data_IF_982910651994
#
_entry.id   IF_982910651994
#
_cell.length_a   1.000
_cell.length_b   1.000
_cell.length_c   1.000
_cell.angle_alpha   90.00
_cell.angle_beta   90.00
_cell.angle_gamma   90.00
#
_symmetry.space_group_name_H-M   'P 1'
#
loop_
_entity.id
_entity.type
_entity.pdbx_description
1 polymer ?
#
# COMPACT_ATOMS: atom_id res chain seq x y z
N UNK A 1 -3.57 26.67 4.02
CA UNK A 1 -1.62 26.30 3.62
C UNK A 1 -0.93 26.47 4.78
N UNK A 2 -1.53 26.58 5.84
CA UNK A 2 -0.60 26.69 7.02
C UNK A 2 -0.20 25.00 7.48
N UNK A 3 -1.22 24.00 7.58
CA UNK A 3 -0.71 22.81 8.16
C UNK A 3 0.52 21.97 7.33
N UNK A 4 0.47 22.52 5.87
CA UNK A 4 0.81 21.48 4.83
C UNK A 4 0.85 19.77 4.74
N UNK A 5 -0.47 19.58 4.96
CA UNK A 5 -1.00 18.65 5.31
C UNK A 5 -0.80 17.24 4.09
N UNK A 6 -0.15 16.36 4.30
CA UNK A 6 0.03 15.39 3.78
C UNK A 6 -1.46 14.78 3.60
N UNK A 7 -2.06 14.35 2.08
CA UNK A 7 -3.45 14.23 1.98
C UNK A 7 -3.57 12.09 1.66
N UNK A 8 -4.42 11.98 2.20
CA UNK A 8 -4.61 10.66 1.97
C UNK A 8 -5.76 9.97 0.86
N UNK A 9 -6.53 11.16 0.46
CA UNK A 9 -7.69 10.78 -0.51
C UNK A 9 -7.15 9.88 -1.60
N UNK A 10 -5.92 9.98 -2.14
CA UNK A 10 -5.09 9.25 -3.68
C UNK A 10 -5.43 8.02 -3.25
N UNK A 11 -5.04 7.65 -2.18
CA UNK A 11 -4.60 6.34 -1.38
C UNK A 11 -5.75 6.00 -1.18
N UNK A 12 -6.73 6.22 -0.78
CA UNK A 12 -8.24 5.95 -0.60
C UNK A 12 -8.77 5.56 -1.91
N UNK A 13 -9.02 6.63 -2.68
CA UNK A 13 -9.48 6.72 -4.55
C UNK A 13 -8.34 5.13 -4.94
N UNK A 14 -7.19 5.14 -5.14
CA UNK A 14 -6.88 4.07 -5.18
C UNK A 14 -7.03 2.77 -4.92
N UNK A 15 -7.08 2.66 -3.68
CA UNK A 15 -7.39 1.31 -2.89
C UNK A 15 -9.08 0.88 -3.18
N UNK A 16 -10.07 2.07 -3.46
CA UNK A 16 -11.37 1.75 -3.66
C UNK A 16 -11.40 1.33 -5.10
N UNK A 17 -10.62 1.93 -5.75
CA UNK A 17 -10.59 1.58 -7.52
C UNK A 17 -10.16 0.16 -7.79
N UNK A 18 -9.45 -0.62 -6.92
CA UNK A 18 -8.95 -2.12 -6.84
C UNK A 18 -10.08 -2.76 -6.18
N UNK A 19 -11.11 -2.61 -5.78
CA UNK A 19 -12.16 -2.97 -5.27
C UNK A 19 -13.44 -3.72 -5.99
N UNK A 20 -13.58 -4.75 -5.91
CA UNK A 20 -13.92 -5.75 -7.06
C UNK A 20 -15.32 -5.75 -6.33
N UNK A 21 -16.64 -5.67 -7.77
CA UNK A 21 -17.75 -5.75 -6.86
C UNK A 21 -18.08 -6.86 -6.30
N UNK A 22 -18.69 -6.84 -5.22
CA UNK A 22 -19.14 -7.73 -4.75
C UNK A 22 -18.25 -8.72 -3.44
N UNK A 23 -16.79 -8.02 -3.84
CA UNK A 23 -16.00 -8.13 -2.79
C UNK A 23 -15.63 -7.90 -1.49
N UNK A 24 -15.02 -8.03 -0.48
CA UNK A 24 -15.07 -7.25 0.52
C UNK A 24 -16.26 -7.12 2.01
N UNK A 25 -17.44 -7.90 1.40
CA UNK A 25 -18.77 -7.42 1.67
C UNK A 25 -18.51 -8.22 3.68
N UNK A 26 -18.17 -9.39 3.36
CA UNK A 26 -17.88 -10.06 4.13
C UNK A 26 -17.57 -9.33 5.54
N UNK A 27 -16.32 -8.48 5.39
CA UNK A 27 -15.76 -7.92 7.01
C UNK A 27 -17.01 -6.73 7.36
N UNK A 28 -17.76 -6.46 6.66
CA UNK A 28 -18.90 -5.88 7.04
C UNK A 28 -19.82 -6.29 7.51
N UNK A 29 -20.17 -7.47 7.26
CA UNK A 29 -21.05 -8.06 7.82
C UNK A 29 -20.65 -8.77 9.06
N UNK A 30 -19.03 -8.86 9.12
CA UNK A 30 -19.01 -9.48 10.72
C UNK A 30 -19.03 -9.13 11.29
N UNK A 31 -18.99 -9.97 12.89
CA UNK A 31 -19.67 -9.51 14.03
C UNK A 31 -18.47 -8.68 14.84
N UNK A 32 -17.24 -8.80 14.33
CA UNK A 32 -16.30 -8.16 15.61
C UNK A 32 -16.01 -6.81 14.32
N UNK A 33 -16.47 -6.79 13.19
CA UNK A 33 -16.89 -5.07 12.57
C UNK A 33 -18.31 -4.53 12.76
N UNK A 34 -19.22 -4.81 13.14
CA UNK A 34 -20.34 -4.78 13.64
C UNK A 34 -20.23 -4.22 14.84
N UNK A 35 -19.89 -4.85 15.84
CA UNK A 35 -19.79 -4.87 17.41
C UNK A 35 -18.22 -3.96 17.74
N UNK A 36 -17.65 -3.15 16.82
CA UNK A 36 -16.46 -1.84 16.49
C UNK A 36 -17.32 -0.90 16.16
N UNK A 37 -18.16 -1.15 14.92
CA UNK A 37 -19.38 0.64 14.28
C UNK A 37 -19.75 0.76 15.36
N UNK A 38 -20.49 -0.28 15.93
CA UNK A 38 -22.26 -0.13 16.30
C UNK A 38 -21.60 -0.38 17.78
N UNK A 39 -20.99 -0.90 18.71
CA UNK A 39 -21.25 -1.39 20.05
C UNK A 39 -19.35 -0.10 20.68
N UNK A 40 -18.98 -1.43 21.53
CA UNK A 40 -17.99 -0.40 22.37
C UNK A 40 -17.05 0.06 22.17
N UNK A 41 -16.38 0.27 20.37
CA UNK A 41 -15.74 0.80 19.69
C UNK A 41 -14.34 0.39 20.20
N UNK A 42 -13.14 1.19 20.31
CA UNK A 42 -11.83 0.84 20.03
C UNK A 42 -10.74 0.28 19.16
N UNK A 43 -9.95 -0.57 19.35
CA UNK A 43 -9.10 -1.16 18.21
C UNK A 43 -9.62 -2.26 17.42
N UNK A 44 -9.92 -1.84 16.17
CA UNK A 44 -10.10 -3.51 15.38
C UNK A 44 -8.85 -3.37 14.50
N UNK A 45 -8.56 -4.61 14.75
CA UNK A 45 -7.07 -4.90 14.32
C UNK A 45 -7.38 -5.99 12.80
N UNK A 46 -7.23 -5.54 11.56
CA UNK A 46 -7.15 -6.48 10.75
C UNK A 46 -5.74 -6.61 9.79
N UNK A 47 -5.18 -7.78 10.01
CA UNK A 47 -4.06 -8.18 9.89
C UNK A 47 -3.86 -9.28 8.95
N UNK A 48 -2.69 -9.61 8.28
CA UNK A 48 -2.95 -10.53 6.94
C UNK A 48 -1.39 -10.23 5.99
N UNK A 49 -1.00 -10.88 5.45
CA UNK A 49 0.67 -11.23 4.63
C UNK A 49 0.29 -10.31 3.80
N UNK A 50 1.54 -9.52 2.89
CA UNK A 50 1.45 -8.72 2.06
C UNK A 50 0.33 -9.10 1.25
N UNK A 51 -0.40 -7.81 0.08
CA UNK A 51 -1.03 -8.61 -1.51
C UNK A 51 -2.86 -9.60 -0.49
N UNK A 52 -3.08 -9.33 0.54
CA UNK A 52 -3.96 -10.29 0.76
C UNK A 52 -5.22 -8.87 0.99
N UNK A 53 -5.20 -7.87 0.10
CA UNK A 53 -6.26 -7.00 0.09
C UNK A 53 -6.69 -5.93 1.24
N UNK A 54 -5.54 -5.93 2.19
CA UNK A 54 -5.78 -4.92 3.51
C UNK A 54 -6.01 -3.56 3.10
N UNK A 55 -5.91 -3.18 2.16
CA UNK A 55 -5.87 -1.43 2.18
C UNK A 55 -7.30 -1.76 1.26
N UNK A 56 -7.43 -2.42 0.57
CA UNK A 56 -8.97 -2.55 -0.25
C UNK A 56 -10.34 -2.58 0.61
N UNK A 57 -10.09 -3.26 1.82
CA UNK A 57 -10.56 -3.73 2.68
C UNK A 57 -10.92 -2.51 3.90
N UNK A 58 -9.66 -1.56 4.17
CA UNK A 58 -9.45 -0.45 4.43
C UNK A 58 -10.46 0.68 4.04
N UNK A 59 -10.26 0.53 2.62
CA UNK A 59 -11.16 1.77 1.58
C UNK A 59 -12.56 1.25 2.21
N UNK A 60 -12.82 -0.11 1.94
CA UNK A 60 -14.65 -0.47 1.94
C UNK A 60 -14.61 -0.03 3.40
N UNK A 61 -14.25 -0.15 4.54
CA UNK A 61 -14.66 0.57 5.89
C UNK A 61 -14.30 2.07 5.98
N UNK A 62 -13.56 2.83 5.44
CA UNK A 62 -14.01 4.17 5.66
C UNK A 62 -15.01 4.72 4.27
N UNK A 63 -15.18 3.89 3.35
CA UNK A 63 -16.88 4.28 2.53
C UNK A 63 -18.06 4.29 3.09
N UNK A 64 -17.99 2.57 4.39
CA UNK A 64 -18.95 2.68 4.81
C UNK A 64 -19.05 3.46 6.27
N UNK A 65 -17.87 3.73 6.76
CA UNK A 65 -18.00 4.59 8.24
C UNK A 65 -18.57 6.28 7.42
N UNK A 66 -17.81 6.33 6.37
CA UNK A 66 -18.03 8.51 6.15
C UNK A 66 -19.64 7.67 5.30
N UNK A 67 -20.25 7.07 4.77
CA UNK A 67 -21.67 6.91 4.60
C UNK A 67 -22.74 6.89 5.98
N UNK A 68 -22.25 7.00 7.34
CA UNK A 68 -22.33 6.30 8.70
C UNK A 68 -22.11 8.57 8.87
N UNK A 69 -21.17 8.61 8.81
CA UNK A 69 -20.92 9.97 9.40
C UNK A 69 -21.59 11.06 8.41
N UNK A 70 -22.18 10.97 7.37
CA UNK A 70 -22.92 11.44 6.24
C UNK A 70 -24.53 11.67 6.92
N UNK A 71 -24.40 10.59 7.09
CA UNK A 71 -26.20 10.68 8.36
C UNK A 71 -26.34 10.85 9.43
N UNK A 72 -24.86 11.62 10.15
CA UNK A 72 -25.26 12.09 11.49
C UNK A 72 -24.39 13.28 11.83
N UNK A 73 -24.26 13.90 11.99
CA UNK A 73 -23.48 15.12 12.21
C UNK A 73 -22.97 15.00 14.16
N UNK A 74 -22.68 14.50 14.44
CA UNK A 74 -22.28 13.88 15.94
C UNK A 74 -21.15 12.78 15.36
N UNK A 75 -20.90 12.71 14.29
CA UNK A 75 -20.05 11.34 14.05
C UNK A 75 -18.75 12.03 13.52
N UNK A 76 -17.55 12.14 13.56
CA UNK A 76 -16.67 12.29 12.53
C UNK A 76 -15.79 10.89 12.00
N UNK A 77 -14.94 10.90 11.02
CA UNK A 77 -14.23 10.20 10.24
C UNK A 77 -12.48 10.86 9.91
N UNK A 78 -11.59 10.25 9.95
CA UNK A 78 -10.43 10.58 9.75
C UNK A 78 -9.42 8.99 9.41
N UNK A 79 -9.14 9.74 8.16
CA UNK A 79 -7.95 8.15 7.74
C UNK A 79 -6.83 8.82 7.07
N UNK A 80 -6.00 7.46 7.45
CA UNK A 80 -4.12 7.54 6.97
C UNK A 80 -3.97 6.83 6.44
N UNK A 81 -2.93 6.81 5.37
CA UNK A 81 -2.21 5.52 4.55
C UNK A 81 -0.81 5.91 4.86
N UNK A 82 -0.63 4.95 5.76
CA UNK A 82 1.01 4.61 5.76
C UNK A 82 1.27 4.30 4.22
N UNK A 83 3.07 4.59 3.88
CA UNK A 83 3.32 3.98 2.65
C UNK A 83 4.96 4.02 3.14
N UNK A 84 5.92 2.90 2.43
CA UNK A 84 6.86 2.67 2.46
C UNK A 84 7.92 3.69 1.63
N UNK A 85 7.25 4.40 0.44
CA UNK A 85 7.73 4.94 -0.79
C UNK A 85 7.62 6.79 -0.39
N UNK A 86 7.42 6.54 0.63
CA UNK A 86 7.21 8.81 0.80
C UNK A 86 7.24 8.85 2.46
N UNK A 87 8.42 8.86 2.67
CA UNK A 87 8.82 9.58 3.81
C UNK A 87 7.68 10.80 4.57
N UNK A 88 6.83 11.20 3.93
CA UNK A 88 6.27 12.19 4.66
C UNK A 88 4.59 11.22 5.27
N UNK A 89 4.83 10.30 4.22
CA UNK A 89 3.51 9.25 5.19
C UNK A 89 3.96 8.31 5.73
N UNK A 90 5.22 8.33 6.28
CA UNK A 90 6.02 7.91 7.13
C UNK A 90 6.52 8.84 8.87
N UNK A 91 6.05 9.67 9.44
CA UNK A 91 6.28 10.94 10.39
C UNK A 91 4.77 10.52 11.08
N UNK A 92 5.30 10.74 12.35
CA UNK A 92 4.08 10.87 13.59
C UNK A 92 2.79 12.61 13.39
N UNK A 93 4.08 12.97 12.97
CA UNK A 93 3.69 14.55 13.18
C UNK A 93 2.60 15.26 12.04
N UNK A 94 3.25 14.46 10.28
CA UNK A 94 2.21 14.95 9.48
C UNK A 94 0.36 13.91 9.59
N UNK A 95 1.10 12.77 10.11
CA UNK A 95 -0.15 12.03 10.21
C UNK A 95 -1.23 12.55 11.01
N UNK A 96 -0.71 13.16 12.32
CA UNK A 96 -1.57 14.06 13.44
C UNK A 96 -1.87 15.34 12.76
N UNK A 97 -1.43 15.98 12.08
CA UNK A 97 -1.43 17.39 11.62
C UNK A 97 -2.75 17.05 10.13
N UNK A 98 -2.95 15.42 9.78
CA UNK A 98 -3.87 14.87 8.54
C UNK A 98 -4.98 14.43 8.79
N UNK A 99 -4.69 14.30 9.97
CA UNK A 99 -5.95 13.30 10.89
C UNK A 99 -6.58 15.01 11.56
N UNK A 100 -6.43 15.63 11.93
CA UNK A 100 -6.35 17.34 12.44
C UNK A 100 -7.05 18.02 11.22
N UNK A 101 -6.59 18.06 10.23
CA UNK A 101 -7.35 18.47 9.06
C UNK A 101 -8.89 18.06 8.84
N UNK A 102 -9.13 16.74 8.74
CA UNK A 102 -9.91 16.16 8.36
C UNK A 102 -11.23 16.24 9.30
N UNK A 103 -11.36 16.30 10.69
CA UNK A 103 -12.26 16.12 11.62
C UNK A 103 -12.92 17.58 11.27
N UNK A 104 -12.20 18.60 11.50
CA UNK A 104 -13.10 19.77 11.39
C UNK A 104 -14.21 20.14 10.39
N UNK A 105 -14.32 19.20 8.93
CA UNK A 105 -14.86 19.69 7.37
C UNK A 105 -16.26 19.66 7.95
N UNK A 106 -16.98 19.68 8.61
CA UNK A 106 -18.41 20.71 8.77
C UNK A 106 -18.00 21.84 9.20
N UNK A 107 -18.84 22.81 8.50
CA UNK A 107 -19.35 24.05 8.92
C UNK A 107 -20.03 24.09 9.02
N UNK A 108 -20.13 23.96 10.54
CA UNK A 108 -21.13 24.14 12.06
C UNK A 108 -20.51 25.93 11.81
N UNK A 109 -21.61 26.83 11.94
CA UNK A 109 -21.46 28.42 11.86
C UNK A 109 -20.56 28.63 13.06
N UNK A 110 -19.92 27.94 13.94
CA UNK A 110 -18.98 28.07 14.91
C UNK A 110 -17.37 28.31 13.95
N UNK A 111 -17.34 28.02 13.03
CA UNK A 111 -15.91 28.14 12.51
C UNK A 111 -15.26 27.05 13.07
N UNK A 112 -13.62 26.96 12.52
CA UNK A 112 -12.60 26.34 12.92
C UNK A 112 -12.88 25.95 14.61
N UNK A 113 -12.58 24.59 15.28
CA UNK A 113 -12.33 24.56 16.88
C UNK A 113 -11.36 24.98 17.30
N UNK A 114 -11.80 26.09 18.57
CA UNK A 114 -10.98 27.26 19.35
C UNK A 114 -9.51 26.21 19.07
N UNK A 115 -9.37 25.00 19.41
CA UNK A 115 -8.17 24.52 19.66
C UNK A 115 -7.35 24.57 18.46
N UNK A 116 -7.70 24.40 17.26
CA UNK A 116 -7.13 24.13 15.99
C UNK A 116 -6.53 26.13 15.39
N UNK A 117 -7.41 27.04 16.05
CA UNK A 117 -7.34 28.41 16.23
C UNK A 117 -6.08 28.86 17.26
N UNK A 118 -6.33 28.28 18.07
CA UNK A 118 -4.92 28.74 19.76
C UNK A 118 -3.93 27.85 18.90
N UNK A 119 -3.93 26.67 17.95
CA UNK A 119 -3.00 25.77 17.87
C UNK A 119 -2.02 26.82 16.80
N UNK A 120 -3.04 27.38 15.69
CA UNK A 120 -2.51 28.33 15.08
C UNK A 120 -2.11 29.56 15.50
N UNK A 121 -2.51 30.34 16.16
CA UNK A 121 -2.22 31.50 16.72
C UNK A 121 -0.76 31.08 17.60
N UNK A 122 -0.92 29.86 18.48
CA UNK A 122 0.77 29.60 18.71
C UNK A 122 1.72 29.59 18.04
N UNK A 123 1.30 29.08 16.92
CA UNK A 123 2.80 28.28 16.12
C UNK A 123 2.91 29.46 14.86
N UNK A 124 1.97 29.93 14.26
CA UNK A 124 1.86 30.96 13.30
C UNK A 124 2.63 32.10 13.57
N UNK A 125 2.35 32.90 15.11
CA UNK A 125 3.66 33.96 15.17
C UNK A 125 5.15 33.50 15.39
N UNK A 126 5.38 31.74 15.39
CA UNK A 126 6.82 31.33 16.09
C UNK A 126 7.55 30.95 14.78
N UNK A 127 6.62 31.01 13.93
CA UNK A 127 7.22 29.89 12.29
C UNK A 127 7.87 28.33 13.19
N UNK A 128 7.25 27.91 14.12
CA UNK A 128 7.35 26.51 14.43
C UNK A 128 6.62 25.54 14.79
N UNK A 129 7.10 24.12 13.88
CA UNK A 129 6.15 23.27 13.42
C UNK A 129 5.57 22.86 15.36
N UNK A 130 4.53 22.97 15.18
CA UNK A 130 3.68 22.69 16.55
C UNK A 130 4.29 21.02 16.66
N UNK A 131 4.86 21.22 17.99
CA UNK A 131 5.25 19.32 18.63
C UNK A 131 4.63 18.71 18.78
N UNK A 132 4.78 17.36 18.59
CA UNK A 132 3.99 16.12 19.10
C UNK A 132 2.99 15.69 19.84
N UNK A 133 3.61 16.51 21.04
CA UNK A 133 2.50 16.46 22.61
C UNK A 133 1.81 17.58 22.00
N UNK A 134 1.89 18.75 21.64
CA UNK A 134 0.68 19.64 21.35
C UNK A 134 -0.15 18.80 20.49
N UNK A 135 0.11 18.54 18.94
CA UNK A 135 -0.53 17.74 18.21
C UNK A 135 -1.39 16.72 18.81
N UNK A 136 -0.87 15.76 19.71
CA UNK A 136 -1.76 14.88 20.47
C UNK A 136 -3.14 15.37 21.11
N UNK A 137 -2.36 16.81 22.04
CA UNK A 137 -3.43 17.20 22.91
C UNK A 137 -4.50 17.70 22.03
N UNK A 138 -4.46 18.21 21.20
CA UNK A 138 -5.41 19.31 20.29
C UNK A 138 -6.06 17.82 19.48
N UNK A 139 -5.34 16.79 18.98
CA UNK A 139 -6.36 15.97 18.47
C UNK A 139 -7.30 15.22 19.60
N UNK A 140 -6.60 14.64 20.54
CA UNK A 140 -7.69 14.36 21.95
C UNK A 140 -9.21 15.36 22.63
N UNK A 141 -8.87 16.69 21.84
CA UNK A 141 -9.32 17.28 22.31
C UNK A 141 -11.02 17.29 21.33
N UNK A 142 -10.58 17.68 19.94
CA UNK A 142 -11.21 17.95 18.73
C UNK A 142 -11.92 16.56 18.66
N UNK A 143 -11.30 15.15 19.04
CA UNK A 143 -12.27 13.71 19.30
C UNK A 143 -13.35 13.97 20.34
N UNK A 144 -13.01 14.46 21.75
CA UNK A 144 -13.55 15.14 22.53
C UNK A 144 -14.99 15.63 22.51
N UNK A 145 -14.90 16.90 21.25
CA UNK A 145 -15.89 17.19 20.98
C UNK A 145 -17.48 16.28 19.69
N UNK A 146 -17.13 15.03 19.42
CA UNK A 146 -18.07 14.21 18.83
C UNK A 146 -18.43 13.40 19.43
N UNK A 147 -19.66 12.49 19.51
CA UNK A 147 -20.37 11.74 19.91
C UNK A 147 -19.51 10.67 19.96
N UNK A 148 -19.04 10.48 18.47
CA UNK A 148 -18.04 9.36 18.24
C UNK A 148 -17.11 9.64 16.81
N UNK A 149 -16.06 9.17 17.18
CA UNK A 149 -14.77 9.35 16.04
C UNK A 149 -14.52 7.96 15.36
N UNK A 150 -14.17 7.88 14.51
CA UNK A 150 -13.26 6.73 13.79
C UNK A 150 -12.22 7.46 12.95
N UNK A 151 -11.25 6.64 13.29
CA UNK A 151 -9.55 6.90 12.88
C UNK A 151 -9.72 5.55 11.79
N UNK A 152 -9.15 5.70 11.03
CA UNK A 152 -8.57 4.65 10.16
C UNK A 152 -7.47 4.55 9.73
N UNK A 153 -6.40 3.71 10.13
CA UNK A 153 -4.99 3.50 9.73
C UNK A 153 -4.78 2.64 9.14
N UNK A 154 -4.53 2.65 7.65
CA UNK A 154 -4.10 1.50 6.72
C UNK A 154 -2.82 1.08 6.35
N UNK A 155 -2.19 0.26 6.99
CA UNK A 155 -0.66 -0.21 6.35
C UNK A 155 0.67 0.06 7.28
N UNK A 156 -0.05 0.15 8.98
CA UNK A 156 0.88 0.69 10.28
C UNK A 156 2.57 -0.33 10.50
N UNK A 157 2.53 -1.19 9.26
CA UNK A 157 4.07 -1.85 9.22
C UNK A 157 4.73 -1.19 8.19
N UNK A 158 4.35 -0.57 7.20
CA UNK A 158 4.86 0.54 6.46
C UNK A 158 5.70 2.03 7.44
N UNK A 159 4.94 2.24 8.79
CA UNK A 159 5.32 3.31 9.66
C UNK A 159 7.01 2.61 10.03
N UNK A 160 7.97 3.56 9.92
CA UNK A 160 9.61 3.05 10.19
C UNK A 160 9.53 2.46 11.66
N UNK A 161 9.93 1.29 11.86
CA UNK A 161 10.55 -0.07 12.64
C UNK A 161 11.08 0.52 13.61
N UNK A 162 12.15 0.95 13.35
CA UNK A 162 12.94 2.09 14.81
C UNK A 162 12.04 3.20 15.58
N UNK A 163 10.96 3.61 15.02
CA UNK A 163 10.31 5.12 15.55
C UNK A 163 9.13 4.19 16.10
N UNK A 164 8.74 2.79 15.20
CA UNK A 164 7.17 2.94 15.20
C UNK A 164 6.32 2.38 16.73
N UNK A 165 7.48 2.19 17.73
CA UNK A 165 6.84 1.81 18.94
C UNK A 165 6.52 3.35 19.70
N UNK A 166 7.00 4.64 18.95
CA UNK A 166 5.92 6.00 19.49
C UNK A 166 4.38 5.78 18.86
N UNK A 167 4.19 5.51 17.93
CA UNK A 167 3.16 5.34 17.44
C UNK A 167 2.11 4.39 18.21
N UNK A 168 2.46 3.18 18.15
CA UNK A 168 1.93 1.84 19.02
C UNK A 168 1.61 2.54 20.46
N UNK A 169 2.46 3.36 21.20
CA UNK A 169 1.85 4.20 22.37
C UNK A 169 0.91 4.90 22.37
N UNK A 170 1.53 5.90 21.30
CA UNK A 170 0.17 6.87 21.29
C UNK A 170 -1.12 6.10 21.18
N UNK A 171 -1.50 5.52 20.24
CA UNK A 171 -2.73 4.76 19.88
C UNK A 171 -2.98 3.84 21.22
N UNK A 172 -2.34 3.41 22.00
CA UNK A 172 -2.58 3.07 23.57
C UNK A 172 -3.07 4.22 24.30
N UNK A 173 -2.38 5.26 24.41
CA UNK A 173 -2.73 6.21 25.03
C UNK A 173 -4.05 7.17 24.62
N UNK A 174 -3.96 7.36 23.24
CA UNK A 174 -5.09 7.80 22.77
C UNK A 174 -6.82 7.46 22.90
N UNK A 175 -6.38 5.62 22.84
CA UNK A 175 -7.48 4.59 23.10
C UNK A 175 -7.92 4.71 24.77
N UNK A 176 -6.86 5.14 25.64
CA UNK A 176 -7.09 5.58 27.02
C UNK A 176 -7.91 6.56 27.62
N UNK A 177 -7.37 7.64 26.84
CA UNK A 177 -8.14 9.08 27.16
C UNK A 177 -9.71 9.26 26.34
N UNK A 178 -9.91 8.21 26.16
CA UNK A 178 -11.66 8.72 25.75
C UNK A 178 -12.48 7.33 26.05
N UNK A 179 -13.59 7.63 26.22
CA UNK A 179 -14.99 6.80 27.01
C UNK A 179 -15.03 5.22 25.87
N UNK A 180 -15.18 4.02 26.37
CA UNK A 180 -16.38 3.23 25.74
C UNK A 180 -17.15 3.75 24.95
N UNK A 181 -17.35 3.17 23.41
CA UNK A 181 -17.84 3.89 22.48
C UNK A 181 -18.19 5.17 21.62
N UNK A 182 -17.27 5.95 21.96
CA UNK A 182 -16.96 7.03 21.62
C UNK A 182 -15.79 7.60 20.67
N UNK A 183 -14.93 6.46 20.38
CA UNK A 183 -13.46 6.52 19.81
C UNK A 183 -13.50 4.95 19.17
N UNK A 184 -13.73 4.84 17.82
CA UNK A 184 -13.56 3.74 17.37
C UNK A 184 -12.30 3.81 16.04
N UNK A 185 -11.16 3.17 16.30
CA UNK A 185 -9.84 3.04 15.39
C UNK A 185 -9.76 1.41 15.02
N UNK A 186 -9.39 1.75 13.41
CA UNK A 186 -8.98 0.71 12.77
C UNK A 186 -7.43 0.83 12.38
N UNK A 187 -6.84 -0.48 12.67
CA UNK A 187 -5.40 -0.68 12.08
C UNK A 187 -5.68 -1.25 11.23
N UNK A 188 -4.94 -1.49 9.66
CA UNK A 188 -4.44 -2.60 8.77
C UNK A 188 -2.98 -2.80 9.50
N UNK A 189 -2.10 -3.82 9.28
CA UNK A 189 -1.31 -4.44 9.34
C UNK A 189 -0.44 -6.00 8.90
N UNK A 190 0.74 -6.04 8.98
CA UNK A 190 1.43 -7.46 9.05
C UNK A 190 1.30 -7.73 10.83
N UNK A 191 1.35 -9.00 10.44
CA UNK A 191 1.33 -9.66 12.34
C UNK A 191 2.54 -9.61 12.44
N UNK A 192 3.27 -8.23 12.17
CA UNK A 192 5.07 -8.32 13.06
C UNK A 192 4.90 -8.21 14.52
N UNK A 193 6.30 -8.50 15.12
CA UNK A 193 6.21 -8.53 17.00
C UNK A 193 5.82 -7.73 17.60
N UNK A 194 6.48 -6.69 16.91
CA UNK A 194 5.90 -5.49 18.04
C UNK A 194 4.83 -4.80 17.93
N UNK A 195 3.95 -5.31 16.73
CA UNK A 195 2.67 -4.40 16.76
C UNK A 195 1.65 -5.85 17.29
N UNK A 196 2.00 -7.06 17.29
CA UNK A 196 1.43 -8.52 17.65
C UNK A 196 1.55 -7.85 19.29
N UNK A 197 2.55 -7.52 20.17
CA UNK A 197 2.65 -7.37 21.56
C UNK A 197 2.12 -6.17 21.98
N UNK A 198 1.87 -5.13 21.03
CA UNK A 198 1.69 -3.88 21.30
C UNK A 198 0.28 -3.48 21.23
N UNK A 199 -0.83 -4.27 20.32
CA UNK A 199 -2.06 -3.93 19.57
C UNK A 199 -2.86 -5.17 20.42
N UNK A 200 -2.32 -5.97 20.73
CA UNK A 200 -3.28 -7.52 21.62
C UNK A 200 -3.31 -6.99 22.71
N UNK A 201 -2.47 -5.99 23.77
CA UNK A 201 -2.56 -5.63 25.18
C UNK A 201 -3.81 -4.27 25.25
N UNK A 202 -4.51 -3.94 23.77
CA UNK A 202 -5.89 -3.17 23.71
C UNK A 202 -6.99 -4.00 23.45
N UNK A 203 -7.22 -5.24 24.14
CA UNK A 203 -8.09 -6.05 23.15
C UNK A 203 -8.87 -5.94 22.24
N UNK A 204 -8.07 -5.85 21.11
CA UNK A 204 -8.65 -5.18 19.76
C UNK A 204 -9.71 -6.86 19.33
N UNK A 205 -10.39 -6.07 18.54
CA UNK A 205 -11.22 -6.66 17.56
C UNK A 205 -10.62 -6.87 16.50
N UNK A 206 -9.89 -8.27 16.69
CA UNK A 206 -8.67 -9.28 15.66
C UNK A 206 -9.35 -10.17 14.64
N UNK A 207 -9.35 -9.35 13.29
CA UNK A 207 -9.80 -9.97 12.20
C UNK A 207 -7.96 -10.04 11.21
N UNK A 208 -8.30 -11.48 11.46
CA UNK A 208 -7.05 -12.30 10.14
C UNK A 208 -7.91 -12.61 9.07
N UNK A 209 -6.88 -12.12 8.11
CA UNK A 209 -6.75 -12.00 6.06
C UNK A 209 -6.46 -13.47 6.24
N UNK A 210 -6.65 -14.86 6.99
CA UNK A 210 -6.39 -16.12 6.49
C UNK A 210 -6.93 -16.52 4.94
N UNK A 211 -6.64 -17.63 4.24
CA UNK A 211 -7.31 -18.01 3.64
C UNK A 211 -8.78 -18.35 3.37
N UNK A 212 -9.53 -18.67 4.17
CA UNK A 212 -10.78 -19.45 4.12
C UNK A 212 -11.44 -18.22 4.32
N UNK A 213 -11.16 -17.05 4.69
CA UNK A 213 -12.22 -15.93 5.39
C UNK A 213 -12.10 -15.18 3.42
N UNK A 214 -11.11 -15.14 2.54
CA UNK A 214 -10.69 -14.45 1.37
C UNK A 214 -10.61 -15.02 0.55
N UNK A 215 -11.22 -16.29 0.28
CA UNK A 215 -11.20 -17.53 -0.86
C UNK A 215 -12.17 -17.02 -1.83
N UNK A 216 -13.91 -16.72 -1.15
CA UNK A 216 -14.76 -16.46 -1.89
C UNK A 216 -14.67 -15.06 -2.79
N UNK A 217 -13.65 -13.91 -2.21
CA UNK A 217 -13.52 -13.13 -2.73
C UNK A 217 -12.75 -13.35 -3.83
N UNK A 218 -11.37 -13.61 -3.44
CA UNK A 218 -10.35 -14.17 -5.10
C UNK A 218 -11.17 -14.80 -5.97
N UNK A 219 -11.95 -15.94 -5.29
CA UNK A 219 -12.89 -16.04 -6.48
C UNK A 219 -13.85 -15.20 -7.42
N UNK A 220 -14.48 -14.39 -6.89
CA UNK A 220 -15.08 -13.24 -7.37
C UNK A 220 -13.88 -12.53 -8.11
N UNK A 221 -13.15 -12.29 -7.88
CA UNK A 221 -12.16 -11.41 -8.74
C UNK A 221 -11.49 -12.13 -9.62
N UNK A 222 -11.36 -13.19 -9.90
CA UNK A 222 -11.06 -14.03 -11.19
C UNK A 222 -11.98 -14.12 -12.04
N UNK A 223 -13.37 -14.44 -11.65
CA UNK A 223 -14.67 -14.06 -12.33
C UNK A 223 -14.92 -12.92 -12.87
N UNK A 224 -14.77 -11.93 -12.46
CA UNK A 224 -15.35 -10.05 -12.32
C UNK A 224 -13.72 -10.22 -13.38
N UNK A 225 -12.81 -10.37 -13.40
CA UNK A 225 -11.43 -10.27 -13.97
C UNK A 225 -11.93 -10.87 -15.49
N UNK A 226 -11.91 -11.92 -15.55
CA UNK A 226 -12.51 -12.62 -16.90
C UNK A 226 -13.50 -12.65 -17.76
N UNK A 227 -14.44 -12.04 -16.90
CA UNK A 227 -15.99 -11.78 -17.23
C UNK A 227 -15.91 -10.17 -18.12
N UNK A 228 -15.05 -8.86 -17.30
CA UNK A 228 -15.38 -7.71 -17.31
C UNK A 228 -14.09 -7.24 -18.27
N UNK A 229 -13.12 -7.31 -18.13
CA UNK A 229 -11.83 -6.95 -18.67
C UNK A 229 -11.83 -7.49 -20.38
N UNK A 230 -11.62 -6.39 -20.68
CA UNK A 230 -11.58 -6.16 -22.66
C UNK A 230 -10.54 -7.53 -23.14
N UNK A 231 -9.18 -7.70 -22.55
CA UNK A 231 -8.32 -8.72 -22.89
C UNK A 231 -8.43 -10.03 -23.26
N UNK A 232 -9.75 -10.46 -22.21
CA UNK A 232 -10.11 -11.40 -21.87
C UNK A 232 -11.43 -12.08 -22.75
N UNK A 233 -12.11 -11.19 -23.57
CA UNK A 233 -13.12 -10.92 -24.34
C UNK A 233 -13.07 -12.09 -25.66
N UNK A 234 -11.40 -12.00 -25.90
CA UNK A 234 -11.26 -13.11 -27.10
C UNK A 234 -10.52 -14.75 -26.33
N UNK A 235 -11.20 -15.14 -25.03
CA UNK A 235 -11.21 -16.12 -24.68
C UNK A 235 -12.35 -16.84 -24.55
N UNK A 236 -12.07 -17.91 -24.83
CA UNK A 236 -13.91 -18.97 -25.05
C UNK A 236 -14.03 -19.47 -23.67
N UNK A 237 -15.39 -19.75 -23.21
CA UNK A 237 -15.60 -20.11 -22.27
C UNK A 237 -15.17 -21.28 -21.05
N UNK A 238 -14.68 -22.43 -22.08
CA UNK A 238 -13.94 -23.38 -21.95
C UNK A 238 -12.34 -23.22 -21.61
N UNK A 239 -11.86 -22.14 -21.97
CA UNK A 239 -10.73 -21.62 -21.48
C UNK A 239 -10.65 -20.89 -20.02
N UNK A 240 -11.77 -19.93 -20.47
CA UNK A 240 -12.06 -19.38 -18.87
C UNK A 240 -12.20 -20.37 -17.67
N UNK A 241 -12.90 -21.33 -18.03
CA UNK A 241 -13.65 -22.41 -16.77
C UNK A 241 -11.90 -22.82 -16.64
N UNK A 242 -10.54 -22.96 -17.75
CA UNK A 242 -9.33 -24.24 -16.91
C UNK A 242 -8.75 -22.83 -16.46
N UNK A 243 -9.08 -21.66 -16.76
CA UNK A 243 -8.10 -20.58 -15.88
C UNK A 243 -8.57 -20.19 -14.75
N UNK A 244 -10.26 -20.32 -14.39
CA UNK A 244 -10.83 -20.42 -13.03
C UNK A 244 -10.24 -21.80 -12.35
N UNK A 245 -10.30 -22.70 -12.78
CA UNK A 245 -10.17 -23.58 -12.00
C UNK A 245 -8.56 -24.02 -11.63
N UNK A 246 -7.80 -23.46 -12.38
CA UNK A 246 -6.06 -23.98 -12.19
C UNK A 246 -5.77 -22.51 -11.20
N UNK A 247 -6.10 -21.05 -11.36
CA UNK A 247 -6.14 -20.06 -10.39
C UNK A 247 -6.68 -20.57 -9.04
N UNK A 248 -7.63 -20.92 -8.58
CA UNK A 248 -8.42 -21.31 -7.89
C UNK A 248 -7.64 -22.37 -6.45
N UNK A 249 -7.78 -23.76 -7.63
CA UNK A 249 -6.31 -24.77 -7.12
C UNK A 249 -5.00 -24.62 -6.64
N UNK A 250 -5.16 -23.74 -7.67
CA UNK A 250 -3.04 -22.98 -7.22
C UNK A 250 -3.58 -21.75 -5.86
N UNK A 251 -4.29 -21.32 -5.61
CA UNK A 251 -4.29 -20.49 -4.89
C UNK A 251 -5.11 -20.92 -3.19
N UNK A 252 -5.11 -22.12 -3.38
CA UNK A 252 -5.75 -23.05 -1.97
C UNK A 252 -4.78 -24.44 -1.99
N UNK A 253 -3.83 -24.38 -2.96
CA UNK A 253 -2.62 -25.76 -2.79
C UNK A 253 -1.17 -24.89 -1.72
N UNK A 254 -1.04 -23.72 -2.22
CA UNK A 254 0.53 -23.21 -1.86
C UNK A 254 0.29 -23.45 -0.04
N UNK A 255 0.06 -24.26 0.47
CA UNK A 255 0.65 -24.85 2.23
C UNK A 255 1.78 -25.92 1.83
N UNK A 256 2.99 -24.99 1.32
CA UNK A 256 4.56 -26.40 2.17
C UNK A 256 4.12 -26.86 3.15
N UNK A 257 3.97 -27.61 3.16
CA UNK A 257 4.18 -28.77 4.84
C UNK A 257 5.51 -28.53 4.89
N UNK A 258 6.57 -28.71 5.93
CA UNK A 258 7.50 -28.55 6.66
C UNK A 258 7.54 -29.56 7.47
N UNK A 259 7.63 -31.09 6.62
CA UNK A 259 8.24 -32.26 7.68
C UNK A 259 8.31 -32.16 9.05
N UNK A 260 7.56 -32.81 9.65
CA UNK A 260 7.95 -32.85 11.20
C UNK A 260 9.42 -32.46 11.66
N UNK A 261 8.49 -31.26 12.47
CA UNK A 261 9.17 -31.08 14.22
C UNK A 261 9.38 -29.95 14.36
N UNK A 262 8.56 -29.87 15.39
CA UNK A 262 8.47 -28.40 16.36
C UNK A 262 8.87 -27.20 15.67
N UNK A 263 7.32 -26.34 16.01
CA UNK A 263 7.12 -25.01 15.44
C UNK A 263 8.17 -24.01 16.59
N UNK A 264 9.23 -23.64 15.64
CA UNK A 264 10.16 -22.41 16.04
C UNK A 264 9.93 -21.60 14.81
N UNK A 265 9.30 -19.95 15.36
CA UNK A 265 9.08 -19.49 14.74
C UNK A 265 10.16 -18.77 13.29
N UNK A 266 10.81 -19.54 13.07
CA UNK A 266 11.73 -19.47 11.99
C UNK A 266 10.93 -20.07 10.28
N UNK A 267 10.39 -21.19 10.71
CA UNK A 267 9.18 -22.17 9.35
C UNK A 267 8.19 -20.84 8.88
N UNK A 268 8.79 -19.90 8.27
CA UNK A 268 8.16 -19.49 7.04
C UNK A 268 6.61 -20.57 6.39
N UNK A 269 6.11 -20.97 6.27
CA UNK A 269 5.12 -21.70 5.36
C UNK A 269 5.21 -20.28 4.46
N UNK A 270 4.98 -20.62 3.34
CA UNK A 270 5.37 -20.42 2.59
C UNK A 270 3.77 -19.40 2.09
N UNK A 271 3.34 -18.35 3.15
CA UNK A 271 1.68 -18.31 2.73
C UNK A 271 2.27 -16.77 1.70
N UNK A 272 2.06 -17.67 0.29
CA UNK A 272 1.64 -16.34 -0.77
C UNK A 272 0.57 -15.21 -0.75
N UNK A 273 0.81 -14.62 -1.39
CA UNK A 273 -0.57 -13.09 -1.33
C UNK A 273 -0.80 -13.43 -2.63
N UNK A 274 -2.05 -13.65 -2.16
CA UNK A 274 -2.74 -14.37 -3.33
C UNK A 274 -3.67 -13.61 -4.42
N UNK A 275 -4.37 -12.66 -3.49
CA UNK A 275 -4.31 -10.99 -4.48
C UNK A 275 -3.36 -11.10 -5.88
N UNK A 276 -1.91 -11.05 -4.92
CA UNK A 276 -1.59 -10.26 -5.94
C UNK A 276 -0.79 -11.68 -7.14
N UNK A 277 -0.51 -12.84 -6.79
CA UNK A 277 -0.28 -13.94 -7.27
C UNK A 277 -1.24 -13.93 -8.66
N UNK A 278 -2.67 -13.91 -8.10
CA UNK A 278 -3.60 -14.25 -9.40
C UNK A 278 -3.88 -12.93 -10.18
N UNK A 279 -3.82 -12.01 -9.69
CA UNK A 279 -2.95 -10.05 -10.51
C UNK A 279 -2.25 -10.33 -11.04
N UNK A 280 -0.65 -10.96 -11.16
CA UNK A 280 -0.04 -11.06 -11.47
C UNK A 280 0.12 -12.00 -12.49
N UNK A 281 -0.49 -12.98 -12.81
CA UNK A 281 -1.20 -14.23 -13.61
C UNK A 281 -1.96 -13.74 -14.45
N UNK A 282 -3.14 -13.09 -14.18
CA UNK A 282 -3.94 -12.36 -14.92
C UNK A 282 -3.39 -11.91 -16.07
N UNK A 283 -2.67 -10.64 -15.53
CA UNK A 283 -1.59 -9.95 -16.33
C UNK A 283 -1.04 -10.85 -17.16
N UNK A 284 -0.22 -11.74 -17.29
CA UNK A 284 0.52 -12.78 -18.02
C UNK A 284 -0.50 -13.53 -18.96
N UNK A 285 -1.46 -13.97 -18.44
CA UNK A 285 -2.86 -14.28 -19.69
C UNK A 285 -2.89 -13.42 -20.66
N UNK A 286 -3.25 -12.29 -20.06
CA UNK A 286 -3.34 -11.05 -20.84
C UNK A 286 -2.92 -10.99 -22.42
N UNK A 287 -1.46 -11.15 -22.27
CA UNK A 287 -0.36 -11.27 -23.54
C UNK A 287 -0.98 -13.10 -24.04
N UNK A 288 -2.05 -13.52 -24.14
CA UNK A 288 -2.19 -15.00 -24.68
C UNK A 288 -2.75 -14.72 -26.03
N UNK A 289 -2.44 -15.32 -27.06
CA UNK A 289 -3.07 -15.28 -28.42
C UNK A 289 -3.67 -16.39 -28.58
N UNK A 290 -2.90 -17.58 -28.24
CA UNK A 290 -3.57 -18.95 -28.63
C UNK A 290 -4.80 -20.21 -27.29
N UNK A 291 -5.30 -20.61 -27.31
CA UNK A 291 -5.80 -21.63 -26.62
C UNK A 291 -4.42 -22.37 -26.03
N UNK A 292 -3.62 -22.30 -26.93
CA UNK A 292 -2.49 -23.11 -26.55
C UNK A 292 -1.39 -23.19 -25.88
N UNK A 293 -1.24 -21.66 -25.94
CA UNK A 293 0.00 -20.79 -24.68
C UNK A 293 -1.05 -20.10 -23.85
N UNK A 294 -1.58 -19.73 -23.44
CA UNK A 294 -2.90 -19.95 -22.34
C UNK A 294 -2.65 -21.56 -21.44
N UNK A 295 -3.03 -22.82 -22.07
CA UNK A 295 -3.09 -23.55 -21.42
C UNK A 295 -1.03 -23.85 -21.08
N UNK A 296 -0.50 -23.64 -22.01
CA UNK A 296 1.48 -23.49 -21.66
C UNK A 296 1.60 -22.83 -20.67
N UNK A 297 1.08 -21.50 -20.71
CA UNK A 297 1.11 -20.61 -19.45
C UNK A 297 0.51 -21.36 -18.17
N UNK A 298 -0.95 -21.94 -17.97
CA UNK A 298 -1.29 -22.35 -16.99
C UNK A 298 -0.70 -23.77 -16.48
N UNK A 299 0.39 -24.57 -17.69
CA UNK A 299 1.07 -25.50 -16.67
C UNK A 299 2.55 -24.91 -16.18
N UNK A 300 2.91 -24.09 -16.77
CA UNK A 300 4.07 -23.18 -16.06
C UNK A 300 3.41 -22.00 -15.22
N UNK A 301 2.60 -22.42 -14.27
CA UNK A 301 2.26 -21.46 -13.11
C UNK A 301 3.60 -21.40 -12.14
N UNK A 302 3.75 -19.83 -11.65
CA UNK A 302 4.88 -20.20 -11.01
C UNK A 302 4.23 -20.64 -9.40
N UNK A 303 5.35 -21.52 -8.13
CA UNK A 303 4.85 -21.69 -7.37
C UNK A 303 4.92 -20.37 -6.20
N UNK A 304 5.29 -19.54 -6.63
CA UNK A 304 5.21 -18.67 -5.67
C UNK A 304 5.36 -16.96 -6.27
N UNK A 305 5.50 -15.51 -5.18
CA UNK A 305 5.35 -14.67 -6.09
C UNK A 305 6.99 -14.21 -6.65
N UNK A 306 7.93 -15.24 -6.19
CA UNK A 306 9.47 -14.85 -6.33
C UNK A 306 9.38 -15.25 -8.01
N UNK A 307 8.96 -16.14 -7.82
CA UNK A 307 9.02 -17.05 -9.37
C UNK A 307 7.96 -16.23 -10.39
N UNK A 308 6.80 -15.24 -10.03
CA UNK A 308 6.54 -14.28 -10.46
C UNK A 308 7.51 -13.53 -11.21
N UNK A 309 7.99 -12.61 -10.29
CA UNK A 309 8.56 -11.22 -10.29
C UNK A 309 10.23 -12.25 -11.14
N UNK A 310 10.65 -13.13 -11.19
CA UNK A 310 11.64 -13.86 -11.94
C UNK A 310 10.85 -13.62 -13.20
N UNK A 311 10.41 -14.50 -13.54
CA UNK A 311 9.29 -15.04 -14.66
C UNK A 311 9.02 -13.26 -15.66
N UNK A 312 8.53 -12.18 -14.87
CA UNK A 312 8.44 -10.87 -15.40
C UNK A 312 9.72 -10.37 -15.24
N UNK A 313 10.47 -10.04 -14.91
CA UNK A 313 11.76 -9.30 -15.00
C UNK A 313 13.04 -10.09 -16.26
N UNK A 314 12.84 -11.78 -16.67
CA UNK A 314 13.42 -12.41 -17.64
C UNK A 314 12.31 -12.10 -18.86
N UNK A 315 11.55 -11.71 -18.97
CA UNK A 315 10.95 -11.22 -19.85
C UNK A 315 11.38 -9.78 -20.79
N UNK A 316 11.96 -9.24 -19.67
CA UNK A 316 12.55 -7.74 -20.54
C UNK A 316 13.70 -7.86 -21.35
N UNK A 317 13.25 -7.13 -22.58
CA UNK A 317 14.11 -7.15 -23.81
C UNK A 317 16.22 -6.64 -23.05
N UNK A 318 16.83 -7.85 -23.71
CA UNK A 318 18.25 -7.26 -23.30
C UNK A 318 18.98 -5.49 -22.97
N UNK A 319 18.11 -4.96 -24.37
CA UNK A 319 18.65 -3.38 -24.62
C UNK A 319 18.07 -2.75 -23.47
N UNK A 320 16.69 -3.19 -22.51
CA UNK A 320 16.37 -2.18 -21.90
C UNK A 320 16.15 -2.97 -20.49
N UNK A 321 17.22 -3.63 -19.98
CA UNK A 321 17.22 -4.50 -18.78
C UNK A 321 18.40 -3.16 -17.59
N UNK A 322 19.07 -2.09 -18.50
CA UNK A 322 20.00 -1.61 -17.62
C UNK A 322 19.08 -0.46 -16.89
N UNK A 323 18.29 0.14 -17.61
CA UNK A 323 16.67 1.29 -17.59
C UNK A 323 16.16 1.02 -16.65
N UNK A 324 15.22 -0.54 -16.75
CA UNK A 324 14.48 -1.06 -15.67
C UNK A 324 15.09 -1.79 -14.61
N UNK A 325 16.55 -1.74 -14.73
CA UNK A 325 17.19 -2.37 -13.52
C UNK A 325 17.46 -0.95 -12.52
N UNK A 326 18.14 0.36 -13.16
CA UNK A 326 18.15 2.20 -12.56
C UNK A 326 16.82 2.83 -11.72
N UNK A 327 15.61 1.71 -13.00
CA UNK A 327 14.50 2.34 -12.86
C UNK A 327 13.84 1.96 -11.41
N UNK A 328 14.11 0.56 -11.16
CA UNK A 328 13.32 -0.31 -9.90
C UNK A 328 14.60 0.48 -9.16
N UNK A 329 15.82 0.81 -8.60
CA UNK A 329 16.56 1.28 -8.03
C UNK A 329 16.18 2.64 -7.39
N UNK A 330 15.83 3.47 -8.21
CA UNK A 330 15.34 4.64 -7.57
C UNK A 330 13.81 4.33 -6.81
N UNK A 331 12.74 3.65 -7.57
CA UNK A 331 11.59 3.78 -7.58
C UNK A 331 11.89 2.91 -5.45
N UNK A 332 12.70 2.07 -5.25
CA UNK A 332 13.03 1.21 -4.50
C UNK A 332 13.50 2.01 -3.01
N UNK A 333 14.53 2.92 -3.63
CA UNK A 333 15.40 3.32 -2.45
C UNK A 333 14.97 5.31 -2.15
N UNK A 334 13.93 5.77 -3.38
CA UNK A 334 13.88 7.28 -3.08
C UNK A 334 12.92 7.62 -1.61
N UNK A 335 13.13 8.58 -1.01
CA UNK A 335 13.24 9.06 -0.01
C UNK A 335 12.08 9.47 -0.35
N UNK A 336 11.56 9.95 -1.49
CA UNK A 336 10.08 10.56 -1.71
C UNK A 336 9.54 9.68 -3.19
N UNK A 337 8.18 9.42 -3.44
CA UNK A 337 7.97 9.28 -4.75
C UNK A 337 8.37 10.34 -5.84
N UNK A 338 8.86 9.90 -6.88
CA UNK A 338 9.45 10.28 -8.28
C UNK A 338 8.40 10.69 -9.06
N UNK A 339 8.36 11.86 -9.60
CA UNK A 339 7.92 11.92 -11.10
C UNK A 339 8.39 11.03 -12.36
N UNK A 340 7.24 11.00 -12.83
CA UNK A 340 7.57 10.31 -14.41
C UNK A 340 8.75 11.13 -14.98
N UNK A 341 8.87 12.58 -15.10
CA UNK A 341 10.14 13.37 -15.58
C UNK A 341 11.42 13.24 -14.85
N UNK A 342 11.61 12.80 -13.42
CA UNK A 342 12.84 12.93 -12.52
C UNK A 342 12.98 11.25 -12.91
N UNK A 343 12.31 10.44 -12.58
CA UNK A 343 12.21 9.13 -13.16
C UNK A 343 12.99 9.39 -14.34
N UNK A 344 12.69 9.74 -15.53
CA UNK A 344 13.43 9.61 -17.04
C UNK A 344 14.35 10.31 -16.98
N UNK A 345 14.75 11.43 -16.66
CA UNK A 345 16.02 11.69 -16.38
C UNK A 345 17.06 11.24 -15.39
N UNK A 346 16.38 10.59 -14.69
CA UNK A 346 17.39 9.48 -13.52
C UNK A 346 17.79 8.09 -14.25
N UNK A 347 17.08 7.48 -14.62
CA UNK A 347 17.62 6.28 -15.10
C UNK A 347 18.73 6.45 -16.63
N UNK A 348 18.48 7.40 -17.79
CA UNK A 348 19.47 7.79 -18.21
C UNK A 348 20.73 8.17 -18.19
N UNK A 349 21.02 8.67 -16.70
CA UNK A 349 22.23 8.87 -16.05
C UNK A 349 23.04 7.71 -15.72
N UNK A 350 24.27 7.63 -16.86
CA UNK A 350 25.64 6.87 -16.88
C UNK A 350 26.42 6.70 -15.41
N UNK A 351 26.73 5.85 -14.73
CA UNK A 351 27.36 5.78 -13.32
C UNK A 351 28.81 5.50 -13.75
N UNK A 352 29.69 6.41 -14.40
CA UNK A 352 30.99 6.83 -14.59
C UNK A 352 31.96 8.00 -14.03
N UNK A 353 32.46 7.40 -12.98
CA UNK A 353 32.97 8.41 -11.82
C UNK A 353 34.47 9.32 -12.47
N UNK A 354 34.92 8.80 -13.59
CA UNK A 354 35.44 9.45 -14.74
C UNK A 354 34.93 10.27 -15.78
N UNK A 355 33.45 10.28 -16.11
CA UNK A 355 33.04 10.95 -17.03
C UNK A 355 31.85 11.94 -16.47
N UNK A 356 32.44 13.04 -15.92
CA UNK A 356 31.08 14.09 -15.75
C UNK A 356 30.81 14.74 -17.00
N UNK A 357 29.18 15.24 -16.98
CA UNK A 357 28.57 16.00 -17.56
C UNK A 357 28.58 15.63 -19.66
N UNK A 358 28.54 14.53 -20.02
CA UNK A 358 28.55 14.29 -21.11
C UNK A 358 26.75 14.04 -21.00
N UNK A 359 26.37 14.89 -22.65
CA UNK A 359 25.05 15.33 -22.75
C UNK A 359 24.00 13.57 -22.59
N UNK A 360 22.84 14.22 -21.56
CA UNK A 360 21.96 13.16 -21.22
C UNK A 360 20.93 12.94 -22.53
N UNK A 361 21.23 11.39 -23.59
CA UNK A 361 20.80 10.78 -23.87
C UNK A 361 18.80 11.00 -23.14
N UNK A 362 18.10 12.04 -23.84
CA UNK A 362 16.41 11.86 -23.69
C UNK A 362 16.44 10.59 -24.14
N UNK A 363 15.36 10.02 -23.27
CA UNK A 363 14.32 9.20 -23.71
C UNK A 363 13.13 9.31 -24.22
N UNK A 364 13.53 8.35 -25.83
CA UNK A 364 12.20 9.24 -26.67
C UNK A 364 10.51 8.67 -26.44
N UNK A 365 10.62 7.53 -25.60
CA UNK A 365 9.38 6.93 -25.16
C UNK A 365 9.53 6.52 -23.33
N UNK A 366 9.61 7.22 -22.11
CA UNK A 366 9.40 6.62 -20.99
C UNK A 366 8.20 5.51 -20.67
N UNK A 367 7.22 5.74 -21.84
CA UNK A 367 5.75 5.26 -21.27
C UNK A 367 6.14 3.63 -22.06
N UNK A 368 6.50 3.55 -22.94
CA UNK A 368 7.04 2.21 -23.47
C UNK A 368 8.03 1.46 -22.32
N UNK A 369 8.66 2.53 -21.40
CA UNK A 369 9.22 1.76 -20.75
C UNK A 369 8.76 1.13 -19.46
N UNK A 370 7.55 1.69 -18.70
CA UNK A 370 6.47 1.47 -17.55
C UNK A 370 6.03 0.64 -18.38
N UNK A 371 5.49 0.59 -19.33
CA UNK A 371 4.27 -0.89 -19.95
C UNK A 371 5.26 -1.62 -19.80
N UNK A 372 6.55 -1.88 -20.27
CA UNK A 372 6.58 -3.25 -19.83
C UNK A 372 7.26 -3.80 -18.40
N UNK A 373 6.83 -3.04 -17.49
CA UNK A 373 6.85 -3.95 -16.37
C UNK A 373 5.23 -2.99 -15.25
N UNK A 374 4.15 -3.48 -15.72
CA UNK A 374 3.06 -2.72 -15.31
C UNK A 374 2.50 -3.44 -13.56
N UNK A 375 3.18 -4.78 -13.96
CA UNK A 375 2.80 -5.74 -12.64
C UNK A 375 3.91 -5.33 -11.76
N UNK A 376 4.67 -4.79 -11.85
CA UNK A 376 6.14 -4.44 -11.11
C UNK A 376 6.03 -2.68 -10.47
N UNK A 377 5.42 -1.61 -11.29
CA UNK A 377 5.59 -0.41 -11.55
C UNK A 377 3.89 0.37 -11.96
N UNK A 378 3.58 1.36 -10.86
CA UNK A 378 2.31 1.93 -10.69
C UNK A 378 2.46 3.68 -10.56
N UNK A 379 1.64 3.83 -11.45
CA UNK A 379 1.48 5.52 -11.24
C UNK A 379 0.84 5.86 -9.49
N UNK A 380 1.61 6.37 -9.01
CA UNK A 380 1.46 6.61 -7.67
C UNK A 380 0.45 8.26 -7.45
N UNK A 381 -0.17 8.77 -6.64
CA UNK A 381 -0.80 10.28 -6.08
C UNK A 381 -0.45 10.78 -6.65
N UNK A 382 -1.36 11.25 -7.67
CA UNK A 382 -1.75 12.76 -7.93
C UNK A 382 -2.28 13.81 -7.40
N UNK A 383 -1.20 14.41 -6.69
CA UNK A 383 -1.94 15.43 -5.92
C UNK A 383 -2.70 16.60 -6.64
N UNK A 384 -3.83 16.29 -6.33
CA UNK A 384 -5.26 17.09 -6.51
C UNK A 384 -4.68 18.43 -7.73
N UNK A 385 -4.96 18.64 -8.88
CA UNK A 385 -4.97 19.30 -9.71
C UNK A 385 -5.31 18.11 -11.50
N UNK A 386 -6.47 18.22 -11.85
CA UNK A 386 -7.30 18.42 -12.91
C UNK A 386 -6.61 18.59 -13.98
N UNK A 387 -5.06 19.42 -14.16
CA UNK A 387 -4.80 20.34 -14.95
C UNK A 387 -3.21 19.69 -15.30
N UNK A 388 -2.41 18.35 -14.24
CA UNK A 388 -1.81 18.23 -14.08
C UNK A 388 -0.62 17.47 -15.31
N UNK A 389 -0.05 17.81 -15.98
CA UNK A 389 0.65 17.33 -17.19
C UNK A 389 1.38 15.93 -17.23
N UNK A 390 1.54 14.95 -17.64
CA UNK A 390 1.84 13.66 -17.60
C UNK A 390 3.29 13.60 -16.53
N UNK A 391 3.53 14.66 -17.44
CA UNK A 391 5.21 14.09 -16.28
C UNK A 391 5.45 14.43 -14.96
N UNK A 392 4.24 14.98 -14.33
CA UNK A 392 4.15 15.31 -12.94
C UNK A 392 3.87 14.05 -12.50
N UNK A 393 2.86 13.30 -13.26
CA UNK A 393 2.19 12.06 -12.33
C UNK A 393 3.51 11.31 -11.55
N UNK A 394 2.93 10.98 -10.47
CA UNK A 394 4.44 9.98 -9.28
C UNK A 394 4.56 8.94 -9.85
N UNK A 395 5.49 8.40 -9.75
CA UNK A 395 5.97 6.82 -9.95
C UNK A 395 6.18 6.08 -8.32
N UNK A 396 5.58 4.12 -8.25
CA UNK A 396 6.21 3.74 -7.75
C UNK A 396 5.91 2.32 -7.35
N UNK A 397 6.61 1.70 -6.91
CA UNK A 397 6.34 -0.11 -7.06
C UNK A 397 5.44 -0.15 -6.96
N UNK A 398 4.71 -1.02 -7.54
CA UNK A 398 3.20 -1.64 -7.55
C UNK A 398 3.09 -2.15 -6.33
N UNK A 399 3.71 -3.02 -5.81
CA UNK A 399 3.43 -3.46 -4.63
C UNK A 399 4.61 -3.51 -3.55
N UNK A 400 4.87 -3.66 -2.31
CA UNK A 400 5.87 -3.49 -1.40
C UNK A 400 6.67 -4.90 -1.97
N UNK A 401 6.19 -5.74 -1.72
CA UNK A 401 6.51 -7.06 -1.74
C UNK A 401 7.43 -7.49 -3.23
N UNK A 402 7.14 -6.30 -4.50
CA UNK A 402 8.31 -6.39 -5.40
C UNK A 402 9.74 -5.55 -4.73
N UNK A 403 9.77 -5.14 -3.69
CA UNK A 403 10.94 -4.45 -3.24
C UNK A 403 11.77 -5.23 -1.82
N UNK A 404 10.50 -6.07 -1.70
CA UNK A 404 11.00 -7.07 -0.81
C UNK A 404 11.96 -8.14 -1.40
N UNK A 405 11.99 -8.73 -2.67
CA UNK A 405 11.98 -9.12 -3.39
C UNK A 405 13.31 -8.82 -4.19
N UNK A 406 13.55 -7.64 -4.43
CA UNK A 406 14.48 -7.06 -5.47
C UNK A 406 15.37 -6.93 -4.48
N UNK A 407 15.65 -7.34 -2.91
CA UNK A 407 16.38 -6.86 -1.81
C UNK A 407 16.79 -8.15 -1.36
N UNK A 408 16.10 -9.07 -1.77
CA UNK A 408 16.34 -10.34 -1.28
C UNK A 408 17.58 -11.45 -1.76
N UNK A 409 18.28 -12.50 -0.65
CA UNK A 409 19.06 -13.31 -1.15
C UNK A 409 18.49 -13.78 -2.35
N UNK A 410 17.30 -14.40 -2.59
CA UNK A 410 16.76 -15.16 -3.60
C UNK A 410 16.82 -14.72 -4.90
N UNK A 411 16.23 -13.38 -5.02
CA UNK A 411 16.44 -12.61 -6.20
C UNK A 411 18.37 -12.58 -6.78
N UNK A 412 19.17 -12.39 -5.55
CA UNK A 412 20.55 -12.50 -6.39
C UNK A 412 20.70 -14.03 -6.69
N UNK A 413 20.05 -14.75 -6.11
CA UNK A 413 20.92 -16.61 -6.64
C UNK A 413 20.13 -16.75 -7.61
N UNK A 414 18.66 -16.12 -8.28
CA UNK A 414 17.85 -16.31 -9.53
C UNK A 414 18.81 -15.84 -10.84
N UNK A 415 17.68 -16.38 -11.87
CA UNK A 415 17.99 -15.91 -13.18
C UNK A 415 18.19 -13.91 -13.28
N UNK A 416 17.05 -13.64 -13.12
CA UNK A 416 17.05 -12.27 -12.43
C UNK A 416 18.17 -11.82 -11.19
N UNK A 417 19.15 -12.26 -11.29
CA UNK A 417 20.25 -11.44 -10.28
C UNK A 417 21.08 -10.55 -10.48
N UNK A 418 20.70 -9.94 -11.88
CA UNK A 418 21.10 -8.24 -12.13
C UNK A 418 20.50 -7.55 -11.67
N UNK A 419 19.34 -7.68 -11.34
CA UNK A 419 17.89 -7.02 -10.46
C UNK A 419 17.98 -6.72 -8.92
N UNK A 420 19.21 -7.31 -8.33
CA UNK A 420 19.51 -7.64 -7.09
C UNK A 420 19.43 -6.40 -6.83
N UNK A 421 18.80 -5.84 -5.65
CA UNK A 421 19.64 -4.39 -5.36
C UNK A 421 20.29 -4.49 -3.53
N UNK A 422 21.32 -3.98 -3.59
CA UNK A 422 21.59 -3.78 -2.06
C UNK A 422 21.56 -2.17 -1.51
N UNK A 423 21.30 -1.83 -0.54
CA UNK A 423 20.71 -1.30 -0.43
C UNK A 423 21.65 -0.06 0.04
N UNK A 424 23.22 -0.45 0.74
CA UNK A 424 24.19 0.92 0.32
C UNK A 424 24.12 0.95 -1.05
N UNK A 425 24.03 -0.11 -1.93
CA UNK A 425 24.78 0.22 -3.43
C UNK A 425 23.92 1.01 -4.21
N UNK A 426 22.50 0.97 -3.97
CA UNK A 426 21.64 1.83 -3.94
C UNK A 426 21.67 3.09 -3.96
N UNK A 427 21.75 3.52 -2.89
CA UNK A 427 21.73 4.51 -2.07
C UNK A 427 23.50 5.41 -2.54
N UNK A 428 24.15 4.35 -2.86
CA UNK A 428 26.02 5.30 -2.81
C UNK A 428 25.56 5.10 -4.86
N UNK A 429 25.14 4.38 -5.63
CA UNK A 429 24.91 5.03 -7.59
C UNK A 429 24.01 6.14 -7.10
N UNK A 430 22.54 6.57 -6.48
CA UNK A 430 21.74 7.11 -6.73
C UNK A 430 22.50 8.45 -5.74
N UNK A 431 23.49 8.66 -5.06
CA UNK A 431 24.21 9.69 -4.26
C UNK A 431 25.18 10.44 -5.47
N UNK A 432 25.56 9.29 -6.73
CA UNK A 432 26.56 9.61 -7.43
C UNK A 432 25.97 10.35 -8.75
N UNK A 433 24.94 9.94 -9.09
CA UNK A 433 24.16 10.23 -10.05
C UNK A 433 23.59 11.49 -10.00
N UNK A 434 23.20 11.73 -8.28
CA UNK A 434 22.53 12.83 -8.04
C UNK A 434 23.83 14.38 -8.37
N UNK A 435 25.21 13.96 -8.16
CA UNK A 435 26.33 14.33 -7.74
C UNK A 435 26.77 14.69 -9.36
N UNK A 436 26.25 13.79 -10.59
CA UNK A 436 26.90 14.21 -11.72
C UNK A 436 26.23 15.23 -12.82
N UNK A 437 25.12 15.42 -11.93
CA UNK A 437 24.06 16.63 -12.21
C UNK A 437 24.35 18.27 -11.98
N UNK A 438 25.39 18.42 -10.63
CA UNK A 438 25.53 19.26 -9.90
C UNK A 438 26.86 20.08 -10.69
#
# INVERSE_FOLDING_TARGET
KWLNVVDPSSNYSTALALREPGTGNWLLRGREYMDWKAGRGGVLWLHGIPGCGKSVLSATAIEDVENLCNSNDDHALAYFYFTFSDSEKQNLENMLLSIIGQLPKRPSELGLPAEVVDLYNSTGAIRKSPGTKALKDVLSRIIKGFKKTFVILDALDEFPKAIRGSLLSWIGELRADHNEGSLSILVTSRPEGDIVGSLERLDPFAISLQSSTIDPDILAYIRNSLAMKDDFRKFTPEIKSEIEEKLVSGSQGMWVIPNHRIPTYANRATCVCRFRWVDCLLRILEDCITPKSVRDALRELPKDLDSIYERILDTIPEKLKEYVGRAMNWLAFSTVPLTLGQLAEAIVIQYDVNRYGEDSENLFDIESLISICPSLISYGDARGNQSSTQESQRLRLAHFSVKEYLISERAAQASSAYYHISEDEANLRMGHACLSRI
#
